data_IF_905179893532
#
_entry.id   IF_905179893532
#
_cell.length_a   1.000
_cell.length_b   1.000
_cell.length_c   1.000
_cell.angle_alpha   90.00
_cell.angle_beta   90.00
_cell.angle_gamma   90.00
#
_symmetry.space_group_name_H-M   'P 1'
#
loop_
_entity.id
_entity.type
_entity.pdbx_description
1 polymer ?
#
# COMPACT_ATOMS: atom_id res chain seq x y z
N UNK A 1 68.85 27.43 45.75
CA UNK A 1 69.31 25.69 45.66
C UNK A 1 68.70 25.07 44.50
N UNK A 2 69.33 24.13 43.98
CA UNK A 2 69.42 22.85 44.10
C UNK A 2 67.82 21.98 43.94
N UNK A 3 67.62 21.47 43.09
CA UNK A 3 67.85 21.51 41.45
C UNK A 3 67.06 19.74 41.08
N UNK A 4 67.41 19.87 40.05
CA UNK A 4 66.95 18.79 38.44
C UNK A 4 66.36 17.24 38.55
N UNK A 5 65.58 16.77 38.06
CA UNK A 5 65.68 16.48 36.45
C UNK A 5 64.63 15.80 36.27
N UNK A 6 64.84 15.86 34.73
CA UNK A 6 64.79 15.47 33.00
C UNK A 6 64.17 14.37 32.65
N UNK A 7 63.91 15.07 30.93
CA UNK A 7 63.53 14.31 29.77
C UNK A 7 62.78 13.19 29.50
N UNK A 8 61.78 13.63 28.18
CA UNK A 8 61.33 12.89 27.20
C UNK A 8 62.07 11.58 26.21
N UNK A 9 60.91 10.90 25.50
CA UNK A 9 61.17 10.68 23.90
C UNK A 9 60.30 9.94 23.73
N UNK A 10 59.75 9.95 22.26
CA UNK A 10 59.28 8.93 21.35
C UNK A 10 57.76 7.74 21.71
N UNK A 11 57.66 7.42 20.26
CA UNK A 11 57.64 7.85 18.92
C UNK A 11 57.47 6.83 17.89
N UNK A 12 56.11 5.91 17.32
CA UNK A 12 56.27 5.94 15.76
C UNK A 12 55.95 4.26 16.27
N UNK A 13 55.37 3.03 15.59
CA UNK A 13 54.64 3.00 14.34
C UNK A 13 53.75 2.18 14.01
N UNK A 14 52.42 2.10 13.55
CA UNK A 14 52.45 1.81 12.19
C UNK A 14 52.38 0.66 11.35
N UNK A 15 50.97 -0.15 11.62
CA UNK A 15 50.61 -1.33 10.66
C UNK A 15 49.32 -1.49 10.63
N UNK A 16 48.05 -1.34 9.38
CA UNK A 16 48.58 -1.33 8.03
C UNK A 16 47.01 -3.14 7.69
N UNK A 17 46.13 -2.81 7.35
CA UNK A 17 45.40 -3.92 6.79
C UNK A 17 45.87 -4.93 5.87
N UNK A 18 45.21 -6.47 5.81
CA UNK A 18 43.69 -6.23 5.07
C UNK A 18 43.40 -7.85 4.90
N UNK A 19 41.90 -7.58 4.51
CA UNK A 19 41.12 -8.69 3.48
C UNK A 19 40.55 -9.71 4.58
N UNK A 20 39.18 -10.01 4.02
CA UNK A 20 38.08 -10.65 4.34
C UNK A 20 37.73 -11.05 5.43
N UNK A 21 36.45 -12.86 5.61
CA UNK A 21 35.48 -12.75 4.24
C UNK A 21 34.14 -12.64 5.39
N UNK A 22 33.18 -13.28 4.32
CA UNK A 22 31.61 -13.26 4.69
C UNK A 22 31.43 -14.08 5.67
N UNK A 23 30.66 -14.26 6.63
CA UNK A 23 29.89 -15.18 6.92
C UNK A 23 28.27 -15.13 7.92
N UNK A 24 27.84 -15.59 7.25
CA UNK A 24 26.29 -15.91 7.17
C UNK A 24 25.21 -17.74 7.59
N UNK A 25 25.06 -17.44 8.84
CA UNK A 25 24.47 -18.39 9.50
C UNK A 25 23.06 -18.05 9.27
N UNK A 26 21.74 -18.99 8.41
CA UNK A 26 20.21 -19.00 9.00
C UNK A 26 20.39 -20.88 9.35
N UNK A 27 19.41 -21.07 10.41
CA UNK A 27 19.29 -22.63 11.12
C UNK A 27 17.82 -22.93 10.73
N UNK A 28 17.16 -23.66 9.81
CA UNK A 28 16.09 -24.38 9.49
C UNK A 28 15.95 -25.80 10.03
N UNK A 29 14.94 -26.56 10.19
CA UNK A 29 14.93 -27.42 11.08
C UNK A 29 15.89 -28.77 11.91
N UNK A 30 15.78 -29.49 12.49
CA UNK A 30 16.16 -30.83 12.76
C UNK A 30 14.82 -31.83 12.61
N UNK A 31 15.34 -33.23 12.13
CA UNK A 31 13.86 -33.94 11.91
C UNK A 31 14.79 -35.28 12.82
N UNK A 32 13.99 -36.32 12.78
CA UNK A 32 13.97 -37.05 14.36
C UNK A 32 14.22 -38.16 14.84
N UNK A 33 14.59 -38.43 16.01
CA UNK A 33 14.58 -40.15 16.73
C UNK A 33 13.38 -40.76 16.72
N UNK A 34 13.83 -41.94 16.82
CA UNK A 34 12.28 -43.15 16.39
C UNK A 34 12.37 -43.60 17.51
N UNK A 35 10.67 -44.12 18.04
CA UNK A 35 10.78 -45.36 18.95
C UNK A 35 9.20 -45.84 17.87
N UNK A 36 9.19 -47.05 18.35
CA UNK A 36 7.91 -48.38 17.74
C UNK A 36 6.87 -47.95 18.26
N UNK A 37 5.61 -48.26 17.84
CA UNK A 37 4.86 -49.23 18.08
C UNK A 37 4.34 -49.64 16.85
N UNK A 38 3.37 -50.87 16.54
CA UNK A 38 3.05 -51.63 15.05
C UNK A 38 1.57 -51.84 15.07
N UNK A 39 0.95 -51.85 14.51
CA UNK A 39 0.19 -53.22 14.03
C UNK A 39 -0.56 -53.07 12.87
N UNK A 40 -0.68 -54.53 12.17
CA UNK A 40 -1.53 -54.99 11.12
C UNK A 40 -1.67 -54.81 9.53
N UNK A 41 -0.99 -55.19 8.58
CA UNK A 41 -1.91 -55.70 7.69
C UNK A 41 -2.59 -54.99 6.28
N UNK A 42 -2.08 -54.85 5.06
CA UNK A 42 -2.65 -54.94 4.01
C UNK A 42 -2.41 -55.30 2.82
N UNK A 43 -1.72 -56.43 2.23
CA UNK A 43 -1.17 -56.66 1.43
C UNK A 43 -1.95 -56.85 0.31
N UNK A 44 -1.96 -56.04 -0.98
CA UNK A 44 -2.02 -56.37 -2.32
C UNK A 44 -0.65 -56.16 -3.54
N UNK A 45 -0.63 -56.82 -4.56
CA UNK A 45 0.53 -56.97 -5.43
C UNK A 45 -0.34 -56.71 -6.50
N UNK A 46 0.54 -55.45 -7.57
CA UNK A 46 -0.31 -55.71 -8.59
C UNK A 46 0.78 -55.07 -10.07
N UNK A 47 1.55 -55.75 -10.77
CA UNK A 47 2.00 -56.06 -11.75
C UNK A 47 2.18 -54.87 -13.06
N UNK A 48 3.04 -54.14 -13.11
CA UNK A 48 3.28 -53.04 -14.10
C UNK A 48 3.78 -53.30 -15.26
N UNK A 49 3.01 -53.35 -16.06
CA UNK A 49 3.20 -53.55 -17.65
C UNK A 49 3.58 -52.26 -18.51
N UNK A 50 4.88 -52.05 -18.51
CA UNK A 50 4.95 -50.29 -19.15
C UNK A 50 4.65 -50.61 -20.57
N UNK A 51 3.71 -49.52 -20.56
CA UNK A 51 3.19 -49.25 -22.18
C UNK A 51 3.84 -47.62 -22.35
N UNK A 52 4.82 -47.54 -23.78
CA UNK A 52 4.89 -46.08 -24.20
C UNK A 52 4.11 -45.45 -24.75
N UNK A 53 4.27 -44.24 -24.48
CA UNK A 53 2.94 -43.13 -25.01
C UNK A 53 3.64 -43.03 -26.16
N UNK A 54 2.55 -42.67 -27.17
CA UNK A 54 3.22 -42.04 -28.65
C UNK A 54 2.93 -40.60 -28.57
N UNK A 55 3.82 -40.11 -29.26
CA UNK A 55 3.79 -37.88 -29.25
C UNK A 55 2.62 -37.90 -30.03
N UNK A 56 1.85 -37.00 -29.30
CA UNK A 56 0.61 -36.37 -29.73
C UNK A 56 1.25 -35.08 -30.63
N UNK A 57 0.66 -35.30 -31.70
CA UNK A 57 0.62 -34.22 -33.30
C UNK A 57 -0.41 -32.94 -32.74
N UNK A 58 0.08 -32.05 -32.22
CA UNK A 58 -0.25 -31.16 -32.12
C UNK A 58 -0.30 -30.28 -33.12
N UNK A 59 -2.15 -29.99 -34.10
CA UNK A 59 -1.94 -29.32 -35.43
C UNK A 59 -2.33 -28.12 -35.39
N UNK A 60 -1.61 -27.31 -36.28
CA UNK A 60 -1.82 -26.19 -36.42
C UNK A 60 -2.70 -25.33 -37.01
N UNK A 61 -3.90 -24.56 -36.32
CA UNK A 61 -4.80 -23.93 -36.64
C UNK A 61 -4.45 -22.57 -36.26
N UNK A 62 -3.73 -21.64 -37.28
CA UNK A 62 -3.77 -20.02 -37.67
C UNK A 62 -4.94 -19.93 -37.26
N UNK A 63 -5.48 -19.28 -36.29
CA UNK A 63 -6.56 -18.26 -36.30
C UNK A 63 -5.83 -17.17 -36.77
N UNK A 64 -6.08 -15.97 -38.17
CA UNK A 64 -6.17 -15.04 -37.91
C UNK A 64 -5.92 -14.01 -36.92
N UNK A 65 -4.60 -13.47 -35.99
CA UNK A 65 -4.81 -12.65 -35.06
C UNK A 65 -5.22 -10.96 -36.00
N UNK A 66 -5.82 -10.78 -35.25
CA UNK A 66 -6.95 -9.57 -35.79
C UNK A 66 -5.63 -7.88 -35.65
N UNK A 67 -5.66 -7.20 -36.64
CA UNK A 67 -4.48 -6.08 -36.47
C UNK A 67 -4.57 -5.45 -35.66
N UNK A 68 -3.76 -5.46 -34.63
CA UNK A 68 -3.19 -4.51 -33.30
C UNK A 68 -3.59 -3.21 -34.02
N UNK A 69 -5.11 -2.76 -33.53
CA UNK A 69 -5.19 -1.20 -33.68
C UNK A 69 -4.41 -0.20 -32.21
N UNK A 70 -3.17 -0.02 -33.19
CA UNK A 70 -2.31 0.94 -32.81
C UNK A 70 -3.52 2.05 -31.95
N UNK A 71 -3.73 2.46 -30.94
CA UNK A 71 -4.07 3.39 -30.00
C UNK A 71 -3.46 4.87 -30.34
N UNK A 72 -4.50 6.00 -31.00
CA UNK A 72 -3.93 7.04 -31.63
C UNK A 72 -3.15 7.66 -30.45
N UNK A 73 -2.41 8.48 -30.71
CA UNK A 73 -1.53 9.52 -29.38
C UNK A 73 -2.66 10.07 -29.28
N UNK A 74 -2.30 10.18 -27.19
CA UNK A 74 -3.39 11.01 -27.02
C UNK A 74 -3.97 12.47 -27.58
N UNK A 75 -5.29 12.46 -27.60
CA UNK A 75 -5.67 13.97 -29.04
C UNK A 75 -4.88 14.90 -27.97
N UNK A 76 -4.34 15.58 -28.66
CA UNK A 76 -4.46 16.93 -28.29
C UNK A 76 -5.17 17.75 -27.60
N UNK A 77 -5.45 17.88 -26.15
CA UNK A 77 -7.11 18.31 -25.61
C UNK A 77 -6.41 20.01 -25.28
N UNK A 78 -6.58 20.41 -26.49
CA UNK A 78 -6.54 21.92 -26.41
C UNK A 78 -7.80 22.39 -25.55
N UNK A 79 -7.42 23.07 -24.91
CA UNK A 79 -7.93 22.82 -23.44
C UNK A 79 -9.18 23.85 -23.16
N UNK A 80 -10.38 22.90 -23.68
CA UNK A 80 -11.96 23.82 -23.88
C UNK A 80 -11.51 24.08 -22.44
N UNK A 81 -11.32 25.15 -21.10
CA UNK A 81 -11.54 25.28 -20.23
C UNK A 81 -13.16 25.45 -20.29
N UNK A 82 -13.35 24.55 -19.33
CA UNK A 82 -14.89 24.40 -18.31
C UNK A 82 -15.05 26.35 -17.86
N UNK A 83 -16.24 26.67 -18.67
CA UNK A 83 -16.41 27.96 -18.46
C UNK A 83 -16.37 28.66 -17.24
N UNK A 84 -15.79 29.32 -16.89
CA UNK A 84 -14.96 30.41 -15.94
C UNK A 84 -16.02 30.69 -15.00
N UNK A 85 -16.63 29.82 -14.60
CA UNK A 85 -17.40 29.83 -12.93
C UNK A 85 -16.36 30.16 -11.84
N UNK A 86 -16.27 31.17 -11.64
CA UNK A 86 -15.34 32.14 -10.40
C UNK A 86 -15.82 31.09 -9.19
N UNK A 87 -14.69 30.40 -8.44
CA UNK A 87 -15.22 29.55 -7.54
C UNK A 87 -15.78 30.62 -6.53
N UNK A 88 -17.39 30.38 -6.24
CA UNK A 88 -18.18 31.28 -5.32
C UNK A 88 -17.53 31.40 -4.52
N UNK A 89 -16.52 32.40 -3.19
CA UNK A 89 -16.24 32.10 -2.08
C UNK A 89 -16.86 30.91 -1.18
N UNK A 90 -15.86 30.70 -0.37
CA UNK A 90 -16.34 29.61 0.89
C UNK A 90 -17.06 30.00 1.55
N UNK A 91 -18.65 30.06 1.80
CA UNK A 91 -19.63 30.91 2.63
C UNK A 91 -18.94 30.12 4.15
N UNK A 92 -18.82 31.10 4.88
CA UNK A 92 -18.32 30.82 6.56
C UNK A 92 -19.54 29.60 6.26
N UNK A 93 -19.14 28.36 7.14
CA UNK A 93 -19.83 27.25 7.76
C UNK A 93 -21.00 28.10 9.29
N UNK A 94 -22.41 28.75 8.88
CA UNK A 94 -23.23 29.21 9.85
C UNK A 94 -22.92 27.81 10.58
N UNK A 95 -22.22 26.64 10.26
CA UNK A 95 -22.35 25.70 11.53
C UNK A 95 -21.63 25.99 13.13
N UNK A 96 -22.78 26.05 13.86
CA UNK A 96 -22.19 26.31 15.64
C UNK A 96 -21.26 25.00 15.62
N UNK A 97 -19.98 25.11 16.29
CA UNK A 97 -19.08 24.52 16.43
C UNK A 97 -18.79 23.83 17.65
N UNK A 98 -19.14 22.65 18.00
CA UNK A 98 -18.69 22.01 19.55
C UNK A 98 -17.79 21.65 19.65
N UNK A 99 -17.01 22.46 20.79
CA UNK A 99 -15.31 22.20 20.81
C UNK A 99 -14.94 20.90 21.71
N UNK A 100 -16.09 20.47 22.83
CA UNK A 100 -15.58 19.64 24.12
C UNK A 100 -15.97 18.13 23.46
N UNK A 101 -15.73 18.18 22.89
CA UNK A 101 -15.95 16.55 22.30
C UNK A 101 -14.68 15.95 22.49
N UNK A 102 -13.81 16.58 22.42
CA UNK A 102 -12.58 15.41 22.04
C UNK A 102 -11.31 16.20 22.73
N UNK A 103 -10.12 15.51 22.76
CA UNK A 103 -9.13 16.19 23.42
C UNK A 103 -8.03 16.08 21.97
N UNK A 104 -6.99 17.12 22.07
CA UNK A 104 -5.90 17.50 21.33
C UNK A 104 -5.30 16.01 21.21
N UNK A 105 -4.45 15.09 20.99
CA UNK A 105 -2.95 14.30 20.67
C UNK A 105 -1.72 14.51 21.18
N UNK A 106 -1.58 16.32 21.47
CA UNK A 106 -0.74 17.38 22.08
C UNK A 106 -1.07 16.67 23.67
N UNK A 107 -1.96 16.24 24.49
CA UNK A 107 -2.49 16.22 25.89
C UNK A 107 -2.31 14.89 25.95
N UNK A 108 -2.66 13.99 24.92
CA UNK A 108 -2.24 12.31 25.37
C UNK A 108 -0.32 12.04 24.93
N UNK A 109 0.18 12.81 24.13
CA UNK A 109 1.93 13.29 24.23
C UNK A 109 2.69 13.36 25.40
N UNK A 110 2.24 14.23 26.05
CA UNK A 110 2.59 14.57 27.44
C UNK A 110 3.44 13.48 28.16
N UNK A 111 2.64 12.22 28.02
CA UNK A 111 2.57 11.01 28.88
C UNK A 111 3.13 9.66 27.36
N UNK A 112 2.47 9.93 26.61
CA UNK A 112 2.99 8.64 25.57
C UNK A 112 3.95 9.24 24.35
N UNK A 113 4.43 10.07 24.36
CA UNK A 113 5.74 10.68 23.48
C UNK A 113 6.17 10.09 22.36
N UNK A 114 6.31 8.73 22.94
CA UNK A 114 6.69 7.86 21.62
C UNK A 114 5.59 7.43 20.26
N UNK A 115 4.49 7.31 21.25
CA UNK A 115 3.35 7.22 19.76
C UNK A 115 2.52 8.36 19.47
N UNK A 116 2.79 9.72 19.83
CA UNK A 116 2.60 11.12 19.31
C UNK A 116 3.43 11.51 18.36
N UNK A 117 5.01 10.99 18.58
CA UNK A 117 5.58 11.06 17.74
C UNK A 117 5.68 10.27 16.40
N UNK A 118 5.34 8.77 16.52
CA UNK A 118 4.85 7.97 15.49
C UNK A 118 3.59 8.48 14.59
N UNK A 119 2.35 8.71 15.32
CA UNK A 119 1.38 9.49 14.70
C UNK A 119 1.80 10.42 14.34
N UNK A 120 2.04 11.46 14.75
CA UNK A 120 2.55 12.48 13.80
C UNK A 120 3.06 12.90 12.69
N UNK A 121 3.82 11.59 12.18
CA UNK A 121 4.61 11.63 10.95
C UNK A 121 3.69 10.69 10.70
N UNK A 122 2.59 10.06 10.49
CA UNK A 122 1.29 9.05 9.49
C UNK A 122 0.90 10.26 8.49
N UNK A 123 -0.16 9.41 7.62
CA UNK A 123 -0.77 10.05 7.33
C UNK A 123 -2.31 10.22 8.02
N UNK A 124 -2.39 9.52 9.37
CA UNK A 124 -3.76 10.16 10.22
C UNK A 124 -3.92 10.90 10.59
N UNK A 125 -2.87 11.79 10.72
CA UNK A 125 -2.36 13.35 11.52
C UNK A 125 -2.25 14.10 10.23
N UNK A 126 -1.92 13.56 9.36
CA UNK A 126 -1.80 14.81 7.95
C UNK A 126 -3.24 14.24 7.31
N UNK A 127 -4.63 13.56 7.70
CA UNK A 127 -5.19 13.16 6.62
C UNK A 127 -6.12 14.60 6.20
N UNK A 128 -6.33 15.51 7.52
CA UNK A 128 -7.46 16.46 6.71
C UNK A 128 -6.25 17.57 6.56
N UNK A 129 -4.71 17.53 6.93
CA UNK A 129 -3.77 18.89 6.15
C UNK A 129 -3.20 18.42 5.03
N UNK A 130 -2.90 17.16 4.41
CA UNK A 130 -2.40 16.83 3.11
C UNK A 130 -3.03 17.79 1.88
N UNK A 131 -2.07 18.31 0.88
CA UNK A 131 -2.65 18.98 -0.15
C UNK A 131 -3.21 18.57 -1.02
N UNK A 132 -3.02 17.33 -1.19
CA UNK A 132 -3.79 16.40 -2.08
C UNK A 132 -5.38 16.09 -1.20
N UNK A 133 -5.55 15.77 -0.78
CA UNK A 133 -6.36 15.41 -0.10
C UNK A 133 -7.51 16.87 0.56
N UNK A 134 -7.34 18.20 0.92
CA UNK A 134 -7.14 19.59 0.43
C UNK A 134 -7.78 20.07 -0.61
N UNK A 135 -7.21 19.72 -1.75
CA UNK A 135 -7.60 19.95 -3.25
C UNK A 135 -8.91 19.41 -3.64
N UNK A 136 -9.27 18.16 -3.43
CA UNK A 136 -9.94 16.81 -3.61
C UNK A 136 -11.39 17.53 -2.73
N UNK A 137 -11.17 17.51 -1.55
CA UNK A 137 -12.12 18.09 -0.74
C UNK A 137 -12.63 19.47 -1.23
N UNK A 138 -11.70 20.80 -1.36
CA UNK A 138 -12.34 21.78 -1.94
C UNK A 138 -12.92 22.06 -3.23
N UNK A 139 -12.62 20.83 -4.19
CA UNK A 139 -13.11 20.39 -5.69
C UNK A 139 -14.55 19.64 -4.93
N UNK A 140 -14.51 19.19 -4.14
CA UNK A 140 -16.20 18.17 -3.42
C UNK A 140 -16.95 19.49 -3.34
N UNK A 141 -16.67 20.42 -2.37
CA UNK A 141 -17.24 21.54 -1.82
C UNK A 141 -18.16 21.94 -2.63
N UNK A 142 -17.20 22.28 -3.70
CA UNK A 142 -17.34 23.36 -4.39
C UNK A 142 -18.72 22.76 -5.42
N UNK A 143 -18.02 21.67 -5.82
CA UNK A 143 -19.34 20.93 -6.90
C UNK A 143 -21.05 20.54 -5.87
N UNK A 144 -20.59 19.72 -5.20
CA UNK A 144 -21.69 19.68 -4.31
C UNK A 144 -22.38 20.65 -3.37
N UNK A 145 -22.29 21.60 -3.55
CA UNK A 145 -22.52 22.88 -2.32
C UNK A 145 -21.99 23.00 -1.29
N UNK A 146 -21.39 22.12 -0.95
CA UNK A 146 -21.01 21.52 0.73
C UNK A 146 -21.18 20.26 1.18
N UNK A 147 -22.08 19.91 0.54
CA UNK A 147 -23.02 18.64 0.92
C UNK A 147 -21.97 17.08 0.97
N UNK A 148 -20.76 17.28 0.00
CA UNK A 148 -19.77 16.50 0.41
C UNK A 148 -18.32 16.43 1.13
N UNK A 149 -18.62 17.46 2.24
CA UNK A 149 -17.64 17.63 3.10
C UNK A 149 -17.70 16.47 4.55
N UNK A 150 -18.64 16.62 4.51
CA UNK A 150 -18.94 15.08 5.86
C UNK A 150 -18.52 13.60 5.39
N UNK A 151 -19.50 13.25 4.16
CA UNK A 151 -18.75 11.76 3.34
C UNK A 151 -17.26 12.14 3.28
N UNK A 152 -16.30 13.17 2.73
CA UNK A 152 -14.82 12.64 2.97
C UNK A 152 -14.60 13.14 4.35
N UNK A 153 -14.84 14.37 5.30
CA UNK A 153 -14.38 13.79 6.86
C UNK A 153 -14.53 12.74 7.37
N UNK A 154 -15.57 12.25 7.48
CA UNK A 154 -16.04 10.91 8.43
C UNK A 154 -14.76 9.91 8.21
N UNK A 155 -13.59 9.75 7.46
CA UNK A 155 -12.12 9.15 7.31
C UNK A 155 -11.20 9.87 7.49
N UNK A 156 -11.20 11.42 6.83
CA UNK A 156 -10.13 12.31 7.17
C UNK A 156 -10.04 13.12 8.18
N UNK A 157 -11.23 13.63 8.64
CA UNK A 157 -10.83 14.46 10.34
C UNK A 157 -12.16 14.10 10.81
N UNK A 158 -12.34 12.77 11.54
CA UNK A 158 -13.63 12.15 12.49
C UNK A 158 -14.00 13.02 12.84
N UNK A 159 -13.73 13.63 13.98
CA UNK A 159 -14.29 14.87 14.71
C UNK A 159 -14.58 16.29 13.90
N UNK A 160 -14.23 16.06 12.91
CA UNK A 160 -15.01 17.59 12.20
C UNK A 160 -16.11 17.10 11.67
N UNK A 161 -16.57 15.97 11.71
CA UNK A 161 -18.15 15.36 11.64
C UNK A 161 -18.98 15.68 12.41
N UNK A 162 -18.38 15.11 13.87
CA UNK A 162 -19.52 15.53 15.28
C UNK A 162 -19.11 16.89 15.54
N UNK A 163 -18.45 17.40 15.61
CA UNK A 163 -18.13 19.44 15.89
C UNK A 163 -18.87 19.90 14.95
N UNK A 164 -18.79 19.51 13.68
CA UNK A 164 -19.31 20.68 12.28
C UNK A 164 -18.68 21.36 11.99
N UNK A 165 -17.22 21.33 12.09
CA UNK A 165 -15.80 21.77 11.54
C UNK A 165 -14.92 21.70 10.21
N UNK A 166 -16.57 21.43 9.49
CA UNK A 166 -16.17 20.92 7.91
C UNK A 166 -14.45 22.02 7.15
N UNK A 167 -14.56 23.10 7.92
CA UNK A 167 -13.71 24.09 7.35
C UNK A 167 -12.17 24.36 8.11
N UNK A 168 -11.93 23.54 9.20
CA UNK A 168 -11.22 23.47 9.96
C UNK A 168 -10.63 24.94 10.64
N UNK A 169 -11.54 25.41 11.36
CA UNK A 169 -11.47 26.82 12.07
C UNK A 169 -10.74 26.02 13.66
N UNK A 170 -10.68 24.48 13.60
CA UNK A 170 -9.92 24.05 15.25
C UNK A 170 -8.58 23.76 14.56
N UNK A 171 -7.75 23.77 15.79
CA UNK A 171 -6.47 23.29 15.54
C UNK A 171 -6.75 21.29 15.51
N UNK A 172 -7.83 20.80 17.01
CA UNK A 172 -8.35 19.61 16.87
C UNK A 172 -8.54 18.93 15.48
N UNK A 173 -8.87 19.94 14.00
CA UNK A 173 -9.81 19.23 13.15
C UNK A 173 -8.28 19.10 12.20
N UNK A 174 -7.64 20.14 12.51
CA UNK A 174 -6.37 19.92 11.56
C UNK A 174 -5.09 18.46 12.23
N UNK A 175 -5.80 17.80 13.22
CA UNK A 175 -5.10 16.76 13.74
C UNK A 175 -5.66 15.08 12.78
N UNK A 176 -6.61 15.61 11.89
CA UNK A 176 -7.80 14.44 10.93
C UNK A 176 -7.81 13.47 11.88
N UNK A 177 -7.24 12.23 11.81
CA UNK A 177 -7.40 11.38 12.42
C UNK A 177 -6.92 11.08 13.87
N UNK A 178 -7.55 12.03 14.71
CA UNK A 178 -6.35 12.25 15.91
C UNK A 178 -6.85 10.43 17.12
N UNK A 179 -5.94 11.04 18.03
CA UNK A 179 -5.46 9.46 18.97
C UNK A 179 -6.68 9.61 19.77
N UNK A 180 -7.98 10.82 19.89
CA UNK A 180 -8.77 10.46 20.65
C UNK A 180 -9.90 10.09 19.90
N UNK A 181 -10.34 10.42 18.93
CA UNK A 181 -11.21 9.44 17.91
C UNK A 181 -10.79 7.91 17.86
N UNK A 182 -9.58 7.89 17.43
CA UNK A 182 -9.57 6.23 17.57
C UNK A 182 -9.88 5.51 18.82
N UNK A 183 -9.06 6.36 19.90
CA UNK A 183 -9.35 5.54 21.07
C UNK A 183 -10.65 5.65 21.53
N UNK A 184 -11.35 6.54 21.60
CA UNK A 184 -13.02 6.78 21.74
C UNK A 184 -14.02 5.78 21.06
N UNK A 185 -13.05 4.92 19.88
CA UNK A 185 -14.08 4.06 19.49
C UNK A 185 -14.38 2.59 20.52
N UNK A 186 -15.80 2.73 20.48
CA UNK A 186 -16.27 1.28 21.72
C UNK A 186 -17.04 0.34 21.25
N UNK A 187 -17.43 0.61 20.12
CA UNK A 187 -18.42 -0.54 19.32
C UNK A 187 -18.06 -0.61 17.79
N UNK A 188 -17.87 -1.74 17.20
CA UNK A 188 -17.82 -1.38 15.53
C UNK A 188 -19.44 -2.02 15.31
N UNK A 189 -20.17 -1.19 13.95
CA UNK A 189 -21.43 -2.29 13.82
C UNK A 189 -22.09 -1.86 12.10
N UNK A 190 -22.39 -2.81 11.82
CA UNK A 190 -22.84 -2.73 10.15
C UNK A 190 -23.53 -1.36 10.10
N UNK A 191 -23.09 -1.10 9.01
CA UNK A 191 -23.75 0.23 7.79
C UNK A 191 -24.21 -0.30 6.59
N UNK A 192 -24.49 0.67 5.91
CA UNK A 192 -25.02 0.48 4.64
C UNK A 192 -24.06 -0.04 3.72
N UNK A 193 -24.68 -1.19 3.26
CA UNK A 193 -24.32 -1.59 1.98
C UNK A 193 -22.90 -2.50 2.73
N UNK A 194 -23.18 -3.28 3.93
CA UNK A 194 -22.05 -4.32 4.33
C UNK A 194 -20.97 -3.52 4.86
N UNK A 195 -20.89 -2.08 4.89
CA UNK A 195 -19.83 -1.26 5.25
C UNK A 195 -19.85 -1.47 7.15
N UNK A 196 -18.25 -1.14 7.42
CA UNK A 196 -18.18 -1.18 8.87
C UNK A 196 -18.77 0.53 9.34
N UNK A 197 -18.97 0.97 10.52
CA UNK A 197 -19.26 2.28 11.19
C UNK A 197 -18.32 2.04 12.78
N UNK A 198 -18.12 3.05 13.43
CA UNK A 198 -17.66 3.19 14.52
C UNK A 198 -18.73 3.57 15.54
N UNK A 199 -18.94 2.91 16.51
CA UNK A 199 -19.43 3.73 17.49
C UNK A 199 -18.94 4.43 18.90
N UNK A 200 -19.25 5.53 18.82
CA UNK A 200 -18.00 6.41 20.01
C UNK A 200 -18.67 6.34 21.47
N UNK A 201 -17.51 6.55 22.57
CA UNK A 201 -17.95 6.65 23.92
C UNK A 201 -16.87 7.36 24.37
N UNK A 202 -17.16 8.87 24.75
CA UNK A 202 -16.30 10.25 24.91
C UNK A 202 -15.81 9.70 26.56
N UNK A 203 -16.93 8.70 27.08
CA UNK A 203 -16.02 8.46 28.79
C UNK A 203 -15.00 7.10 29.00
N UNK A 204 -14.86 6.99 28.00
CA UNK A 204 -13.32 5.87 28.03
C UNK A 204 -12.71 5.84 26.92
N UNK A 205 -11.35 6.00 26.76
CA UNK A 205 -10.24 5.50 26.03
C UNK A 205 -10.06 4.02 25.67
N UNK A 206 -10.52 3.20 24.74
CA UNK A 206 -10.01 1.59 24.35
C UNK A 206 -8.87 1.86 23.79
N UNK A 207 -8.52 0.28 24.09
CA UNK A 207 -7.38 -0.29 23.45
C UNK A 207 -7.45 -1.98 23.61
N UNK A 208 -6.43 -2.64 22.82
CA UNK A 208 -6.17 -3.84 22.87
C UNK A 208 -5.67 -5.02 24.29
N UNK A 209 -5.07 -3.45 25.22
CA UNK A 209 -4.31 -4.24 26.83
C UNK A 209 -5.67 -4.09 27.54
N UNK A 210 -5.69 -5.17 28.50
CA UNK A 210 -5.92 -4.94 29.97
C UNK A 210 -5.41 -4.32 30.83
N UNK A 211 -5.23 -2.97 31.77
CA UNK A 211 -4.50 -2.78 32.37
C UNK A 211 -5.24 -1.55 33.26
N UNK A 212 -4.36 -1.08 34.37
CA UNK A 212 -4.87 -0.80 35.62
C UNK A 212 -5.47 0.64 35.09
N UNK A 213 -6.73 0.91 35.65
CA UNK A 213 -7.00 2.67 35.97
C UNK A 213 -6.30 3.55 35.75
N UNK A 214 -5.56 4.25 34.87
CA UNK A 214 -4.53 5.30 35.42
C UNK A 214 -5.36 6.84 35.48
N UNK A 215 -4.97 7.43 36.88
CA UNK A 215 -5.32 8.59 37.21
C UNK A 215 -5.96 10.09 36.13
N UNK A 216 -5.16 9.77 35.12
CA UNK A 216 -5.81 10.82 33.89
C UNK A 216 -6.70 10.69 33.09
N UNK A 217 -7.34 9.32 32.91
CA UNK A 217 -8.52 9.34 31.95
C UNK A 217 -8.92 7.80 32.35
N UNK A 218 -10.07 7.48 31.40
CA UNK A 218 -10.73 6.20 32.09
C UNK A 218 -10.42 5.55 30.92
N UNK A 219 -10.21 4.55 31.09
CA UNK A 219 -9.87 3.00 29.81
C UNK A 219 -10.59 2.16 29.78
N UNK A 220 -10.55 1.61 28.76
CA UNK A 220 -11.36 0.12 29.00
C UNK A 220 -11.00 -1.25 27.83
N UNK A 221 -10.64 -2.34 28.08
CA UNK A 221 -10.09 -3.21 27.07
C UNK A 221 -11.35 -3.60 25.98
N UNK A 222 -10.78 -3.70 24.85
CA UNK A 222 -11.85 -3.96 23.60
C UNK A 222 -10.79 -4.82 22.41
N UNK A 223 -11.59 -6.23 21.90
CA UNK A 223 -10.53 -6.93 21.65
C UNK A 223 -10.63 -6.83 20.08
N UNK A 224 -11.15 -5.81 19.21
CA UNK A 224 -11.54 -5.06 18.09
C UNK A 224 -10.43 -4.06 17.66
N UNK A 225 -9.77 -3.61 18.99
CA UNK A 225 -8.51 -2.79 18.49
C UNK A 225 -7.24 -3.86 18.09
N UNK A 226 -7.61 -5.34 18.26
CA UNK A 226 -6.72 -6.25 17.45
C UNK A 226 -7.28 -6.96 16.69
N UNK A 227 -7.93 -6.75 16.00
CA UNK A 227 -8.48 -7.27 14.62
C UNK A 227 -8.57 -6.04 13.35
N UNK A 228 -8.94 -6.52 12.30
CA UNK A 228 -8.44 -5.43 11.46
C UNK A 228 -10.04 -5.07 10.91
N UNK A 229 -11.00 -5.21 11.50
CA UNK A 229 -12.65 -4.41 11.78
C UNK A 229 -12.50 -3.45 11.74
N UNK A 230 -11.80 -2.46 12.53
CA UNK A 230 -11.54 -1.24 13.33
C UNK A 230 -11.14 -0.10 12.14
N UNK A 231 -10.44 -0.78 10.95
CA UNK A 231 -9.68 -0.40 9.90
C UNK A 231 -10.63 -0.18 9.17
N UNK A 232 -11.44 -1.26 8.55
CA UNK A 232 -12.62 -1.62 8.10
C UNK A 232 -13.63 -0.18 7.62
N UNK A 233 -13.99 0.81 9.09
CA UNK A 233 -14.45 1.75 9.13
C UNK A 233 -13.97 3.28 7.89
N UNK A 234 -12.92 3.03 7.64
CA UNK A 234 -12.65 4.36 6.60
C UNK A 234 -11.53 3.37 5.82
N UNK A 235 -11.34 2.39 5.69
CA UNK A 235 -10.60 1.25 4.54
C UNK A 235 -11.47 0.64 3.25
N UNK A 236 -12.47 0.66 4.13
CA UNK A 236 -13.37 -0.03 3.24
C UNK A 236 -14.74 1.02 2.42
N UNK A 237 -15.19 1.31 1.16
CA UNK A 237 -16.04 2.78 0.78
C UNK A 237 -16.71 2.52 -0.46
N UNK A 238 -18.12 2.21 -0.31
CA UNK A 238 -19.12 2.06 -0.89
C UNK A 238 -20.09 3.32 -0.82
N UNK A 239 -20.29 3.56 -2.09
CA UNK A 239 -21.23 4.97 -2.25
C UNK A 239 -22.83 4.60 -1.53
N UNK A 240 -23.57 5.55 -1.48
CA UNK A 240 -24.76 5.41 -1.09
C UNK A 240 -25.67 4.66 -2.10
N UNK A 241 -25.30 4.42 -3.19
CA UNK A 241 -26.05 3.98 -4.65
C UNK A 241 -25.40 2.54 -4.53
N UNK A 242 -24.52 1.66 -3.76
CA UNK A 242 -24.27 0.14 -3.57
C UNK A 242 -22.58 0.54 -4.54
N UNK A 243 -22.15 1.55 -5.19
CA UNK A 243 -21.10 1.52 -5.81
C UNK A 243 -19.86 1.40 -5.10
N UNK A 244 -19.02 0.01 -5.21
CA UNK A 244 -17.79 -0.16 -4.32
C UNK A 244 -16.25 0.56 -4.61
N UNK A 245 -16.19 1.26 -4.12
CA UNK A 245 -14.67 2.50 -4.78
C UNK A 245 -13.64 2.06 -4.75
N UNK A 246 -13.77 1.61 -3.53
CA UNK A 246 -12.69 0.60 -2.73
C UNK A 246 -12.68 -0.32 -1.38
N UNK A 247 -12.51 -1.26 -1.00
CA UNK A 247 -12.29 -2.56 -0.54
C UNK A 247 -11.22 -2.98 0.04
N UNK A 248 -10.47 -2.44 0.53
CA UNK A 248 -9.40 -2.99 1.15
C UNK A 248 -9.18 -3.73 2.62
N UNK A 249 -10.33 -3.83 3.34
CA UNK A 249 -10.46 -4.96 4.44
C UNK A 249 -11.35 -5.94 3.75
N UNK A 250 -12.35 -6.17 2.70
CA UNK A 250 -13.10 -7.11 1.75
C UNK A 250 -12.23 -7.69 1.07
N UNK A 251 -10.80 -6.97 0.36
CA UNK A 251 -9.67 -7.31 -0.20
C UNK A 251 -8.82 -8.66 0.68
N UNK A 252 -8.51 -7.89 1.83
CA UNK A 252 -7.29 -8.52 2.80
C UNK A 252 -8.43 -9.96 3.81
N UNK A 253 -9.87 -9.81 3.70
CA UNK A 253 -10.64 -11.02 4.00
C UNK A 253 -10.74 -11.65 3.16
N UNK A 254 -10.51 -11.93 2.26
CA UNK A 254 -10.55 -12.66 0.68
C UNK A 254 -9.39 -13.10 0.53
N UNK A 255 -8.27 -12.59 1.18
CA UNK A 255 -7.38 -13.67 1.21
C UNK A 255 -6.65 -14.92 2.24
N UNK A 256 -5.29 -14.92 1.74
CA UNK A 256 -4.68 -15.94 2.90
C UNK A 256 -4.26 -15.56 4.14
N UNK A 257 -3.86 -14.17 4.46
CA UNK A 257 -3.43 -13.33 5.73
C UNK A 257 -4.53 -13.21 6.37
N UNK A 258 -6.41 -13.28 6.20
CA UNK A 258 -7.47 -13.53 7.17
C UNK A 258 -7.47 -14.78 7.14
N UNK A 259 -7.43 -15.72 6.63
CA UNK A 259 -7.14 -17.40 6.85
C UNK A 259 -6.26 -18.25 7.68
N UNK A 260 -5.08 -16.74 7.54
CA UNK A 260 -4.12 -17.15 9.32
C UNK A 260 -4.16 -16.68 10.23
N UNK A 261 -5.32 -15.78 10.40
CA UNK A 261 -5.90 -14.42 11.28
C UNK A 261 -4.84 -13.30 11.14
N UNK A 262 -4.08 -13.12 10.47
CA UNK A 262 -3.01 -12.36 10.45
C UNK A 262 -3.91 -11.16 10.00
N UNK A 263 -3.38 -9.63 10.66
CA UNK A 263 -5.16 -8.36 11.08
C UNK A 263 -3.94 -7.63 10.48
N UNK A 264 -4.70 -6.10 10.12
CA UNK A 264 -4.02 -4.88 9.49
C UNK A 264 -2.73 -4.43 10.12
N UNK A 265 -2.87 -4.72 12.03
CA UNK A 265 -2.51 -4.14 12.71
C UNK A 265 -0.71 -4.88 12.76
N UNK A 266 -1.03 -6.82 12.40
CA UNK A 266 0.47 -7.18 12.50
C UNK A 266 1.20 -6.82 11.71
N UNK A 267 0.99 -5.79 10.28
CA UNK A 267 2.07 -5.13 9.23
C UNK A 267 2.00 -3.94 9.23
N UNK A 268 1.00 -3.07 9.76
CA UNK A 268 0.98 -1.31 10.15
C UNK A 268 1.63 -0.80 10.98
N UNK A 269 1.24 -1.50 12.07
CA UNK A 269 1.08 -1.67 13.64
C UNK A 269 2.14 -2.65 14.30
N UNK A 270 3.20 -2.84 13.85
CA UNK A 270 4.16 -3.65 14.19
C UNK A 270 4.51 -3.64 15.80
N UNK A 271 4.81 -4.51 16.66
CA UNK A 271 5.54 -3.91 18.24
C UNK A 271 7.01 -3.48 17.97
N UNK A 272 7.01 -2.38 18.41
CA UNK A 272 8.26 -1.78 18.74
C UNK A 272 8.69 -2.04 20.12
N UNK A 273 10.53 -1.87 20.39
CA UNK A 273 11.01 -1.86 21.86
C UNK A 273 11.85 -0.51 21.66
N UNK A 274 11.49 -0.40 22.69
CA UNK A 274 12.48 1.16 23.58
C UNK A 274 13.13 1.20 24.02
N UNK A 275 14.69 1.47 24.49
CA UNK A 275 15.50 1.28 25.33
C UNK A 275 15.03 1.62 26.99
N UNK A 276 14.52 2.02 27.17
CA UNK A 276 13.92 2.17 28.60
C UNK A 276 12.19 2.59 28.92
N UNK A 277 11.89 2.43 29.63
CA UNK A 277 10.16 2.71 29.93
C UNK A 277 10.11 4.19 29.72
N UNK A 278 8.80 4.62 29.36
CA UNK A 278 8.27 5.74 29.67
C UNK A 278 7.77 5.89 31.14
N UNK A 279 7.33 7.03 31.33
CA UNK A 279 6.37 7.58 32.69
C UNK A 279 4.96 6.72 32.61
N UNK A 280 4.44 6.32 31.42
CA UNK A 280 3.42 5.28 31.13
C UNK A 280 3.65 3.49 31.58
N UNK A 281 4.86 3.68 31.88
CA UNK A 281 5.61 2.00 31.93
C UNK A 281 5.71 1.32 30.42
N UNK A 282 5.79 0.42 30.15
CA UNK A 282 6.46 -0.70 29.46
C UNK A 282 7.45 -0.17 28.80
N UNK A 283 8.34 -1.18 27.68
CA UNK A 283 9.67 -1.03 26.85
C UNK A 283 9.14 -1.65 25.73
N UNK A 284 7.54 -1.66 25.41
CA UNK A 284 7.26 -2.64 24.01
C UNK A 284 5.97 -1.67 23.88
N UNK A 285 5.64 -0.99 22.53
CA UNK A 285 4.47 -0.18 22.32
C UNK A 285 3.87 -0.72 20.72
N UNK A 286 2.77 -0.37 20.22
CA UNK A 286 2.63 -1.12 18.69
C UNK A 286 2.99 0.34 18.28
N UNK A 287 3.71 0.20 16.34
CA UNK A 287 4.01 1.47 15.57
C UNK A 287 2.06 2.22 15.23
N UNK A 288 2.72 3.77 15.33
CA UNK A 288 1.33 4.18 14.69
C UNK A 288 1.94 5.26 14.12
N UNK A 289 2.77 5.06 13.44
CA UNK A 289 3.25 5.46 11.73
C UNK A 289 2.74 5.00 10.28
N UNK A 290 1.98 4.11 10.78
CA UNK A 290 1.06 3.40 9.93
C UNK A 290 1.30 3.48 8.48
N UNK A 291 2.74 2.84 7.86
CA UNK A 291 3.22 3.04 6.75
C UNK A 291 2.07 2.09 5.62
N UNK A 292 1.89 3.00 4.64
CA UNK A 292 1.68 2.57 3.40
C UNK A 292 2.43 3.73 1.92
N UNK A 293 1.17 3.72 1.19
CA UNK A 293 1.23 3.87 -0.17
C UNK A 293 2.20 5.54 -0.55
N UNK A 294 2.61 6.13 0.92
CA UNK A 294 4.32 7.03 1.10
C UNK A 294 5.25 7.19 1.34
N UNK A 295 5.52 5.85 2.14
CA UNK A 295 6.32 4.94 2.19
C UNK A 295 6.92 4.16 1.18
N UNK A 296 8.15 4.58 0.89
CA UNK A 296 9.05 3.69 -0.24
C UNK A 296 9.47 2.49 0.15
N UNK A 297 9.61 2.60 1.60
CA UNK A 297 9.63 1.06 2.12
C UNK A 297 8.81 0.29 2.32
N UNK A 298 7.63 0.54 2.02
CA UNK A 298 6.74 -0.14 2.68
C UNK A 298 5.86 -0.56 1.59
N UNK A 299 6.40 0.09 0.20
CA UNK A 299 6.08 -0.11 -0.98
C UNK A 299 6.98 -1.23 -1.53
N UNK A 300 7.90 -1.10 -1.43
CA UNK A 300 9.40 -2.12 -1.73
C UNK A 300 8.88 -3.63 -1.05
N UNK A 301 8.25 -3.76 0.01
CA UNK A 301 8.10 -5.15 0.36
C UNK A 301 6.66 -5.79 -0.13
N UNK A 302 5.66 -5.07 -1.02
CA UNK A 302 4.69 -5.45 -1.48
C UNK A 302 4.65 -6.06 -2.85
N UNK A 303 5.18 -5.99 -3.35
CA UNK A 303 5.06 -6.39 -5.10
C UNK A 303 7.09 -6.92 -5.30
N UNK A 304 6.95 -8.21 -5.90
CA UNK A 304 8.10 -8.85 -6.72
C UNK A 304 8.00 -8.41 -8.26
N UNK A 305 9.27 -8.38 -8.96
CA UNK A 305 8.99 -8.35 -10.10
C UNK A 305 10.44 -9.24 -10.96
N UNK A 306 10.36 -10.08 -11.82
CA UNK A 306 11.50 -11.03 -11.82
C UNK A 306 10.87 -11.29 -13.76
N UNK A 307 12.18 -11.77 -14.74
CA UNK A 307 11.55 -12.59 -15.81
C UNK A 307 12.38 -13.78 -15.77
N UNK A 308 10.85 -14.47 -15.87
CA UNK A 308 11.00 -15.97 -15.53
C UNK A 308 11.70 -16.99 -17.23
N UNK A 309 10.72 -15.82 -18.17
CA UNK A 309 11.21 -16.69 -19.22
C UNK A 309 11.94 -15.76 -20.35
N UNK A 310 12.95 -15.74 -21.08
CA UNK A 310 13.36 -15.40 -22.66
C UNK A 310 13.57 -16.49 -23.34
N UNK A 311 12.85 -16.32 -24.55
CA UNK A 311 13.04 -17.13 -26.07
C UNK A 311 13.47 -16.67 -26.59
N UNK A 312 13.90 -16.87 -28.09
CA UNK A 312 13.97 -16.29 -29.20
C UNK A 312 13.73 -17.44 -30.96
N UNK A 313 13.08 -17.00 -31.82
CA UNK A 313 13.14 -17.64 -32.73
C UNK A 313 13.09 -16.51 -34.00
N UNK A 314 14.35 -16.61 -34.52
CA UNK A 314 15.26 -16.21 -35.69
C UNK A 314 15.15 -14.58 -34.71
N UNK A 315 14.32 -13.90 -35.58
CA UNK A 315 14.76 -12.04 -35.39
C UNK A 315 13.58 -12.27 -34.12
N UNK A 316 12.61 -12.46 -34.08
CA UNK A 316 11.19 -12.75 -32.83
C UNK A 316 11.92 -12.77 -31.46
N UNK A 317 11.43 -12.40 -30.66
CA UNK A 317 12.41 -12.14 -29.32
C UNK A 317 10.93 -12.31 -28.55
N UNK A 318 10.85 -13.20 -27.36
CA UNK A 318 10.09 -13.17 -26.32
C UNK A 318 10.14 -13.29 -25.16
N UNK A 319 9.47 -12.99 -24.19
CA UNK A 319 9.76 -12.62 -22.87
C UNK A 319 8.55 -12.88 -22.33
N UNK A 320 8.50 -13.56 -20.42
CA UNK A 320 7.89 -13.32 -19.89
C UNK A 320 8.48 -12.81 -18.52
N UNK A 321 7.72 -11.53 -18.42
CA UNK A 321 7.86 -11.12 -16.83
C UNK A 321 6.85 -11.35 -15.96
N UNK A 322 6.74 -11.96 -14.95
CA UNK A 322 6.11 -12.25 -13.83
C UNK A 322 6.51 -10.66 -12.79
N UNK A 323 5.00 -10.56 -12.02
CA UNK A 323 4.85 -9.61 -11.12
C UNK A 323 4.39 -9.84 -9.91
N UNK A 324 4.77 -10.07 -8.84
CA UNK A 324 3.88 -10.68 -7.77
C UNK A 324 3.81 -9.63 -6.90
N UNK A 325 2.21 -10.18 -5.82
CA UNK A 325 2.36 -9.73 -5.01
C UNK A 325 2.79 -10.62 -3.54
N UNK A 326 4.17 -10.32 -3.27
CA UNK A 326 4.67 -10.81 -2.42
C UNK A 326 4.44 -10.66 -0.52
N UNK A 327 3.83 -9.42 -0.35
CA UNK A 327 3.94 -8.76 1.04
C UNK A 327 2.69 -8.36 1.40
N UNK A 328 1.76 -8.13 0.64
CA UNK A 328 0.49 -7.77 0.97
C UNK A 328 -0.67 -8.28 0.89
N UNK A 329 -1.43 -9.02 2.36
CA UNK A 329 -2.68 -8.83 2.32
C UNK A 329 -4.00 -8.59 1.54
N UNK A 330 -4.23 -7.13 1.02
CA UNK A 330 -4.94 -6.81 0.19
C UNK A 330 -4.32 -6.22 -1.57
N UNK A 331 -4.93 -6.51 -2.61
CA UNK A 331 -4.57 -6.00 -3.63
C UNK A 331 -3.71 -4.52 -3.99
N UNK A 332 -2.40 -4.69 -4.64
CA UNK A 332 -1.93 -3.62 -5.03
C UNK A 332 -1.85 -3.05 -6.09
N UNK A 333 -2.60 -1.68 -6.28
CA UNK A 333 -2.31 -0.97 -5.24
C UNK A 333 -3.62 -0.75 -4.42
N UNK A 334 -4.22 -0.88 -2.84
CA UNK A 334 -5.39 -1.07 -2.59
C UNK A 334 -5.88 0.67 -2.28
N UNK A 335 -6.42 0.54 -1.89
CA UNK A 335 -7.48 1.97 -1.35
C UNK A 335 -7.68 2.43 -2.71
N UNK A 336 -7.62 4.25 -2.85
CA UNK A 336 -8.34 4.87 -4.04
C UNK A 336 -7.73 4.59 -5.56
N UNK A 337 -8.83 4.41 -6.18
CA UNK A 337 -8.43 3.88 -7.81
C UNK A 337 -7.65 4.96 -8.56
N UNK A 338 -7.25 5.89 -8.52
CA UNK A 338 -5.88 7.17 -8.87
C UNK A 338 -4.28 6.54 -8.97
N UNK A 339 -4.48 5.34 -7.54
CA UNK A 339 -3.19 4.75 -7.56
C UNK A 339 -3.03 4.03 -8.60
N UNK A 340 -1.86 3.72 -9.26
CA UNK A 340 -1.69 2.56 -10.13
C UNK A 340 -0.32 1.80 -10.14
N UNK A 341 -0.14 0.52 -10.59
CA UNK A 341 1.12 -0.03 -11.04
C UNK A 341 1.53 0.02 -12.23
N UNK A 342 2.42 0.66 -12.67
CA UNK A 342 2.84 0.15 -14.04
C UNK A 342 4.19 -0.68 -13.82
N UNK A 343 4.30 -1.41 -14.91
CA UNK A 343 5.15 -2.59 -15.21
C UNK A 343 5.65 -1.71 -16.02
N UNK A 344 7.17 -1.44 -16.76
CA UNK A 344 8.12 -0.84 -18.22
C UNK A 344 9.07 -1.93 -18.46
N UNK A 345 8.62 -2.44 -19.08
CA UNK A 345 9.83 -3.81 -19.85
C UNK A 345 10.22 -2.92 -21.08
N UNK A 346 11.60 -2.74 -20.98
CA UNK A 346 12.73 -1.76 -22.22
C UNK A 346 13.76 -3.09 -22.96
N UNK A 347 13.81 -2.75 -23.79
CA UNK A 347 14.73 -4.02 -24.45
C UNK A 347 16.27 -2.89 -25.28
N UNK A 348 17.22 -3.29 -25.24
CA UNK A 348 18.17 -2.67 -25.97
C UNK A 348 18.97 -3.58 -26.58
N UNK A 349 19.90 -3.22 -28.02
CA UNK A 349 20.23 -3.74 -28.64
C UNK A 349 21.49 -2.82 -29.12
N UNK A 350 23.14 -2.56 -28.55
CA UNK A 350 24.23 -1.53 -28.78
C UNK A 350 23.85 -0.55 -28.21
N UNK A 351 23.32 -0.29 -26.77
CA UNK A 351 22.50 0.54 -26.06
C UNK A 351 21.16 1.39 -26.47
N UNK A 352 20.71 1.01 -27.84
CA UNK A 352 19.60 1.60 -28.44
C UNK A 352 18.77 0.96 -27.82
N UNK A 353 17.06 1.99 -27.52
CA UNK A 353 16.35 1.39 -27.34
C UNK A 353 15.53 0.48 -28.47
N UNK A 354 15.56 -0.80 -28.42
CA UNK A 354 14.72 -1.53 -29.86
C UNK A 354 13.33 -1.50 -29.42
N UNK A 355 12.82 -1.91 -27.71
CA UNK A 355 11.60 -2.14 -27.68
C UNK A 355 11.35 -1.88 -26.15
N UNK A 356 10.27 -1.01 -25.53
CA UNK A 356 9.64 -0.35 -24.53
C UNK A 356 8.04 -0.66 -24.88
N UNK A 357 7.80 -1.14 -23.38
CA UNK A 357 6.03 -1.13 -23.14
C UNK A 357 5.82 -1.14 -22.05
N UNK A 358 4.86 -0.40 -21.63
CA UNK A 358 4.20 -0.31 -19.89
C UNK A 358 3.07 -1.23 -20.01
N UNK A 359 2.76 -1.73 -19.20
CA UNK A 359 1.66 -2.55 -18.31
C UNK A 359 1.23 -1.75 -17.07
N UNK A 360 -0.51 -1.43 -16.89
CA UNK A 360 -0.82 -0.95 -16.05
C UNK A 360 -1.73 -1.58 -15.33
N UNK A 361 -1.49 -1.74 -14.39
CA UNK A 361 -2.50 -2.22 -12.73
C UNK A 361 -3.36 -1.27 -12.27
N UNK A 362 -4.30 -1.28 -12.58
CA UNK A 362 -5.79 -0.32 -12.04
C UNK A 362 -6.72 -0.45 -11.05
N UNK A 363 -7.42 0.04 -10.71
CA UNK A 363 -9.17 0.21 -10.94
C UNK A 363 -9.36 1.41 -11.89
N UNK A 364 -10.50 0.99 -12.60
CA UNK A 364 -11.14 2.15 -13.39
C UNK A 364 -12.77 1.97 -12.86
N UNK A 365 -12.95 3.34 -12.65
CA UNK A 365 -14.77 3.82 -12.27
C UNK A 365 -15.03 4.21 -12.98
N UNK A 366 -16.74 4.26 -13.48
CA UNK A 366 -17.35 4.84 -14.30
C UNK A 366 -18.33 6.06 -13.73
N UNK A 367 -18.49 7.63 -13.94
CA UNK A 367 -19.65 7.75 -13.59
C UNK A 367 -21.11 7.52 -13.99
N UNK A 368 -22.04 8.31 -13.89
CA UNK A 368 -23.45 8.31 -14.47
C UNK A 368 -23.33 8.93 -16.24
N UNK A 369 -22.61 9.31 -16.50
CA UNK A 369 -22.18 9.83 -17.45
C UNK A 369 -21.09 8.77 -18.50
N UNK A 370 -20.98 7.62 -18.16
CA UNK A 370 -20.04 7.10 -18.91
C UNK A 370 -18.62 7.30 -18.91
N UNK A 371 -17.99 8.11 -18.07
CA UNK A 371 -16.77 8.94 -18.17
C UNK A 371 -16.12 8.09 -17.33
N UNK A 372 -14.64 7.88 -17.80
CA UNK A 372 -13.52 7.07 -16.67
C UNK A 372 -13.59 8.52 -15.97
N UNK A 373 -13.63 8.12 -14.55
CA UNK A 373 -13.46 9.11 -13.24
C UNK A 373 -11.35 8.98 -13.30
N UNK A 374 -10.73 10.10 -13.13
CA UNK A 374 -9.58 10.14 -12.88
C UNK A 374 -9.19 11.04 -11.54
N UNK A 375 -9.77 12.15 -11.34
CA UNK A 375 -9.68 13.10 -10.13
C UNK A 375 -10.18 12.27 -8.92
N UNK A 376 -9.65 12.19 -7.79
CA UNK A 376 -10.05 11.93 -6.43
C UNK A 376 -11.30 11.85 -5.75
N UNK A 377 -11.85 13.41 -6.33
CA UNK A 377 -12.74 13.68 -5.50
C UNK A 377 -13.99 13.31 -6.68
N UNK A 378 -13.30 13.18 -7.53
CA UNK A 378 -15.10 12.45 -8.61
C UNK A 378 -14.95 10.86 -8.48
N UNK A 379 -13.59 10.39 -8.31
CA UNK A 379 -14.02 8.96 -7.66
C UNK A 379 -14.58 8.81 -6.45
N UNK A 380 -13.84 9.61 -5.65
CA UNK A 380 -15.07 9.63 -4.39
C UNK A 380 -16.59 9.93 -4.53
N UNK A 381 -16.94 10.82 -5.69
CA UNK A 381 -18.34 11.20 -5.38
C UNK A 381 -19.56 10.28 -6.11
N UNK A 382 -18.73 10.36 -7.49
CA UNK A 382 -19.48 10.13 -8.72
C UNK A 382 -19.32 8.87 -9.28
N UNK A 383 -18.42 7.58 -8.22
CA UNK A 383 -18.32 6.49 -8.80
C UNK A 383 -19.73 5.45 -9.06
N UNK A 384 -20.23 4.86 -10.12
CA UNK A 384 -21.36 4.23 -10.56
C UNK A 384 -21.10 2.70 -10.85
N UNK A 385 -20.23 2.54 -11.68
CA UNK A 385 -19.42 0.83 -12.26
C UNK A 385 -18.38 1.18 -12.07
N UNK A 386 -17.51 0.07 -11.71
CA UNK A 386 -15.68 -0.42 -12.32
C UNK A 386 -16.39 -1.12 -13.72
N UNK A 387 -15.71 -0.43 -14.41
CA UNK A 387 -15.48 -0.69 -15.98
C UNK A 387 -14.29 -1.64 -15.94
N UNK A 388 -13.38 -1.96 -15.05
CA UNK A 388 -11.83 -2.47 -14.97
C UNK A 388 -11.23 -2.71 -13.56
N UNK A 389 -10.90 -4.11 -13.52
CA UNK A 389 -9.98 -4.07 -11.90
C UNK A 389 -9.01 -5.07 -12.42
N UNK A 390 -7.42 -4.86 -12.78
CA UNK A 390 -6.41 -5.83 -13.11
C UNK A 390 -5.12 -5.01 -12.49
N UNK A 391 -6.06 -4.64 -10.97
CA UNK A 391 -5.12 -5.02 -9.76
C UNK A 391 -3.96 -6.53 -9.31
N UNK A 392 -2.94 -6.32 -8.60
CA UNK A 392 -2.28 -7.63 -8.26
C UNK A 392 -3.26 -8.20 -6.92
N UNK A 393 -3.51 -8.95 -7.52
CA UNK A 393 -4.85 -9.53 -5.38
C UNK A 393 -3.40 -10.22 -4.55
N UNK A 394 -4.13 -10.25 -3.43
CA UNK A 394 -3.47 -10.52 -2.56
C UNK A 394 -2.48 -12.07 -2.98
N UNK A 395 -0.88 -12.29 -3.04
CA UNK A 395 -0.63 -13.30 -3.64
C UNK A 395 -0.56 -13.93 -4.58
N UNK A 396 -1.26 -12.88 -5.54
CA UNK A 396 -0.98 -13.32 -7.25
C UNK A 396 0.15 -12.72 -7.92
N UNK A 397 0.67 -13.77 -8.56
CA UNK A 397 2.08 -14.08 -9.31
C UNK A 397 0.78 -13.19 -10.51
N UNK A 398 0.94 -12.36 -11.58
CA UNK A 398 0.98 -11.61 -12.87
C UNK A 398 1.88 -11.95 -13.46
N UNK A 399 1.52 -13.00 -14.74
CA UNK A 399 2.67 -13.14 -15.89
C UNK A 399 2.21 -12.73 -17.38
N UNK A 400 3.39 -11.38 -17.58
CA UNK A 400 3.12 -10.56 -18.69
C UNK A 400 3.64 -11.42 -19.87
N UNK A 401 3.35 -11.31 -20.84
CA UNK A 401 4.36 -11.66 -22.19
C UNK A 401 4.16 -10.35 -23.32
N UNK A 402 5.91 -10.57 -23.64
CA UNK A 402 6.35 -9.43 -24.37
C UNK A 402 6.86 -10.41 -25.70
N UNK A 403 6.80 -9.59 -27.08
CA UNK A 403 7.02 -10.28 -28.10
C UNK A 403 7.52 -8.99 -29.20
N UNK A 404 8.75 -9.48 -29.60
CA UNK A 404 9.14 -8.36 -30.81
C UNK A 404 10.29 -8.47 -31.33
N UNK A 405 10.38 -8.32 -32.18
CA UNK A 405 11.25 -8.27 -33.32
C UNK A 405 12.65 -7.05 -33.03
N UNK A 406 13.77 -8.23 -32.88
CA UNK A 406 15.33 -7.98 -32.36
C UNK A 406 16.15 -8.90 -33.54
N UNK A 407 17.41 -7.84 -34.10
CA UNK A 407 18.54 -8.62 -34.59
C UNK A 407 19.00 -9.84 -33.97
N UNK A 408 19.34 -10.88 -34.24
CA UNK A 408 20.00 -12.11 -33.64
C UNK A 408 21.69 -11.91 -33.61
N UNK A 409 21.98 -11.00 -33.97
CA UNK A 409 23.70 -10.78 -33.99
C UNK A 409 23.76 -10.19 -32.67
N UNK A 410 23.11 -9.59 -32.53
CA UNK A 410 23.47 -8.41 -31.13
C UNK A 410 22.56 -8.83 -29.76
N UNK A 411 23.56 -8.99 -28.71
CA UNK A 411 23.12 -9.45 -27.26
C UNK A 411 21.75 -8.16 -26.79
N UNK A 412 20.96 -8.50 -26.48
CA UNK A 412 20.02 -7.35 -26.00
C UNK A 412 20.16 -7.79 -23.98
N UNK A 413 20.14 -6.26 -23.99
CA UNK A 413 19.85 -5.72 -22.59
C UNK A 413 18.35 -5.73 -22.36
N UNK A 414 17.54 -6.25 -21.32
CA UNK A 414 16.39 -6.45 -20.70
C UNK A 414 16.30 -5.45 -19.66
N UNK A 415 16.44 -3.67 -20.07
CA UNK A 415 15.47 -3.82 -17.87
C UNK A 415 14.07 -3.51 -18.08
N UNK A 416 13.95 -3.72 -16.41
CA UNK A 416 12.78 -3.97 -16.09
C UNK A 416 12.64 -3.27 -14.88
N UNK A 417 11.34 -2.87 -14.38
CA UNK A 417 10.67 -1.86 -13.91
C UNK A 417 9.59 -1.98 -13.31
N UNK A 418 9.35 -2.10 -11.99
CA UNK A 418 8.34 -1.45 -11.80
C UNK A 418 7.77 -0.82 -10.99
N UNK A 419 7.05 0.33 -11.05
CA UNK A 419 6.92 1.87 -10.05
C UNK A 419 5.38 1.71 -9.71
N UNK A 420 5.31 1.64 -8.73
CA UNK A 420 4.23 2.70 -7.72
C UNK A 420 3.83 4.45 -8.56
N UNK A 421 2.71 4.55 -9.08
CA UNK A 421 2.49 5.97 -10.00
C UNK A 421 1.40 5.80 -8.81
N UNK A 422 1.17 7.57 -8.30
CA UNK A 422 0.59 7.90 -8.04
C UNK A 422 0.14 9.65 -8.61
N UNK A 423 -0.64 10.31 -9.52
CA UNK A 423 -0.42 11.46 -9.96
C UNK A 423 -1.87 12.58 -9.85
N UNK A 424 -1.96 12.57 -8.81
CA UNK A 424 -2.76 13.96 -8.39
C UNK A 424 -3.21 15.35 -9.28
N UNK A 425 -3.94 15.80 -9.25
CA UNK A 425 -4.06 17.07 -10.37
C UNK A 425 -3.58 18.30 -9.94
N UNK A 426 -3.61 18.08 -8.47
CA UNK A 426 -2.71 19.31 -7.50
C UNK A 426 -1.10 18.73 -7.68
N UNK A 427 -1.05 17.75 -7.93
CA UNK A 427 0.62 17.71 -8.42
C UNK A 427 1.18 18.61 -9.08
N UNK A 428 0.91 19.83 -9.66
CA UNK A 428 1.93 20.41 -10.51
C UNK A 428 3.43 20.34 -10.78
N UNK A 429 3.75 20.08 -9.44
CA UNK A 429 5.05 19.86 -9.10
C UNK A 429 5.61 18.82 -8.82
N UNK A 430 5.03 17.45 -8.82
CA UNK A 430 5.14 16.19 -8.04
C UNK A 430 4.49 15.19 -8.05
N UNK A 431 4.42 14.39 -9.39
CA UNK A 431 4.21 13.15 -9.73
C UNK A 431 4.83 12.06 -8.43
N UNK A 432 4.30 11.30 -7.88
CA UNK A 432 4.56 10.14 -6.84
C UNK A 432 4.83 9.64 -7.36
N UNK A 433 6.20 8.74 -8.13
CA UNK A 433 6.33 7.80 -8.03
C UNK A 433 7.35 7.08 -8.01
N UNK A 434 7.31 6.02 -7.37
CA UNK A 434 8.34 5.13 -6.67
C UNK A 434 8.59 3.75 -7.86
N UNK A 435 9.75 3.82 -7.92
CA UNK A 435 10.33 2.59 -8.45
C UNK A 435 10.51 1.45 -7.25
N UNK A 436 9.74 0.47 -7.44
CA UNK A 436 9.79 -0.37 -6.58
C UNK A 436 10.91 -1.68 -6.86
N UNK A 437 10.93 -2.21 -8.37
CA UNK A 437 12.24 -3.38 -7.88
C UNK A 437 12.51 -2.78 -9.50
N UNK A 438 13.90 -2.15 -9.72
CA UNK A 438 14.36 -2.43 -10.91
C UNK A 438 15.82 -3.08 -11.31
N UNK A 439 15.78 -4.14 -12.24
CA UNK A 439 16.72 -4.99 -12.40
C UNK A 439 16.98 -4.49 -14.21
N UNK A 440 18.07 -5.74 -14.44
CA UNK A 440 18.80 -6.09 -15.71
C UNK A 440 18.83 -7.51 -16.29
N UNK A 441 18.28 -7.98 -16.96
CA UNK A 441 18.91 -9.40 -17.52
C UNK A 441 19.80 -9.13 -19.31
N UNK A 442 20.78 -10.13 -19.61
CA UNK A 442 21.33 -10.00 -20.72
C UNK A 442 20.79 -11.26 -21.33
N UNK A 443 20.43 -11.34 -22.74
CA UNK A 443 20.07 -12.56 -23.57
C UNK A 443 21.41 -12.60 -24.43
N UNK A 444 22.13 -13.55 -24.56
CA UNK A 444 23.72 -13.28 -25.50
C UNK A 444 22.94 -13.66 -26.64
N UNK A 445 23.97 -13.01 -27.74
CA UNK A 445 23.41 -13.57 -29.12
C UNK A 445 23.72 -14.96 -29.61
N UNK A 446 23.20 -15.14 -30.76
CA UNK A 446 23.07 -16.91 -31.38
C UNK A 446 22.50 -17.56 -29.84
N UNK A 447 21.61 -17.74 -29.03
CA UNK A 447 20.48 -18.45 -28.39
C UNK A 447 19.12 -18.25 -28.40
#
# INVERSE_FOLDING_TARGET
MRGRLGMTIGGLLVACCPIWAIASCAEPPGTPDSSRQASASGSAEVSAEARRAEPVRVAERREPQAPVRSWPAEPETGVGLAPTARLRPLRPSDVEVKPDRYQSARICGSCHEDILFKWAHSMHALAYTDRVFRQALLEAYYYSEGKAAERCLRCHSPTAVETGDFLGKQDLTLEGVTCDYCHSIDGIEEGPHGTLRARIDHSKLHGPLDIPEPPQHSVAKRDYFSRSEICAVCHDYTTEDGTVVFATYAEWRASKYAEIGKQCQDCHMPRLERAQPTKTGGRVFNDHDLQGGHSKAQIKKAIDARIEEVSRDGDRVRVVVAVENVGAGHSVPTGLPSRMLVLTVTARQRGRKIFSRETVYKRVLLGDDHRVLTEDWEIKLLSKSVLRDNRIRAGETRREIFVFDASPQDDIVFEVEVAYRYRPRAAVQGTSEVSITRFEKILERGI
#
